data_IF_418720779855
#
_entry.id   IF_418720779855
#
_cell.length_a   1.000
_cell.length_b   1.000
_cell.length_c   1.000
_cell.angle_alpha   90.00
_cell.angle_beta   90.00
_cell.angle_gamma   90.00
#
_symmetry.space_group_name_H-M   'P 1'
#
loop_
_entity.id
_entity.type
_entity.pdbx_description
1 polymer ?
#
# COMPACT_ATOMS: atom_id res chain seq x y z
N UNK A 1 33.18 -26.52 -1.28
CA UNK A 1 33.78 -26.28 -0.31
C UNK A 1 34.13 -24.91 -0.15
N UNK A 2 32.84 -24.54 0.35
CA UNK A 2 31.93 -24.72 1.88
C UNK A 2 30.85 -24.26 2.06
N UNK A 3 29.57 -25.06 2.25
CA UNK A 3 28.12 -24.61 2.53
C UNK A 3 28.45 -24.84 4.22
N UNK A 4 28.45 -23.85 4.84
CA UNK A 4 28.15 -23.66 6.20
C UNK A 4 26.38 -23.85 6.09
N UNK A 5 25.53 -25.15 7.09
CA UNK A 5 24.59 -24.87 7.25
C UNK A 5 24.27 -23.73 8.02
N UNK A 6 23.43 -22.58 7.46
CA UNK A 6 22.50 -22.42 8.55
C UNK A 6 21.38 -22.62 9.51
N UNK A 7 22.29 -22.43 10.71
CA UNK A 7 21.52 -22.81 12.13
C UNK A 7 20.02 -22.95 12.48
N UNK A 8 19.11 -23.67 12.90
CA UNK A 8 17.61 -23.27 12.88
C UNK A 8 17.22 -22.12 13.62
N UNK A 9 18.39 -21.77 14.38
CA UNK A 9 18.26 -20.76 15.57
C UNK A 9 18.93 -19.12 15.66
N UNK A 10 19.04 -19.12 14.01
CA UNK A 10 19.62 -17.91 13.65
C UNK A 10 18.89 -16.68 14.15
N UNK A 11 18.90 -16.07 15.17
CA UNK A 11 18.21 -14.88 15.36
C UNK A 11 18.87 -13.61 14.79
N UNK A 12 17.76 -13.08 13.92
CA UNK A 12 17.82 -11.85 12.91
C UNK A 12 18.25 -11.10 13.73
N UNK A 13 19.66 -10.40 13.86
CA UNK A 13 20.02 -9.60 14.23
C UNK A 13 19.27 -8.48 14.38
N UNK A 14 18.12 -7.57 14.80
CA UNK A 14 17.53 -6.63 14.87
C UNK A 14 18.03 -5.41 14.39
N UNK A 15 19.53 -5.05 15.15
CA UNK A 15 20.39 -3.82 14.58
C UNK A 15 20.67 -4.10 13.44
N UNK A 16 20.80 -5.12 12.49
CA UNK A 16 21.51 -5.10 10.89
C UNK A 16 20.68 -4.48 9.77
N UNK A 17 19.35 -4.32 10.57
CA UNK A 17 18.59 -3.34 9.17
C UNK A 17 18.55 -2.04 9.69
N UNK A 18 18.96 -0.96 8.43
CA UNK A 18 19.21 0.19 8.46
C UNK A 18 18.22 0.93 9.17
N UNK A 19 17.27 0.56 9.48
CA UNK A 19 15.87 1.60 10.06
C UNK A 19 15.26 0.94 10.79
N UNK A 20 14.35 1.69 12.31
CA UNK A 20 13.87 0.89 13.16
C UNK A 20 12.31 -0.07 12.69
N UNK A 21 12.08 -1.29 13.05
CA UNK A 21 11.25 -2.26 13.07
C UNK A 21 9.65 -1.96 12.91
N UNK A 22 9.89 -0.64 13.50
CA UNK A 22 8.44 0.18 13.85
C UNK A 22 7.80 0.86 12.80
N UNK A 23 8.71 0.86 11.78
CA UNK A 23 8.31 1.41 10.30
C UNK A 23 7.15 0.03 9.60
N UNK A 24 7.32 -0.67 10.05
CA UNK A 24 6.66 -2.02 9.68
C UNK A 24 4.83 -1.80 9.71
N UNK A 25 4.54 -0.87 11.00
CA UNK A 25 3.25 -1.00 11.08
C UNK A 25 2.31 0.35 10.27
N UNK A 26 3.18 0.96 9.43
CA UNK A 26 3.03 2.54 9.12
C UNK A 26 3.32 2.50 7.28
N UNK A 27 2.47 0.86 6.77
CA UNK A 27 2.54 0.84 5.17
C UNK A 27 3.92 1.45 4.51
N UNK A 28 4.90 0.81 4.82
CA UNK A 28 6.08 0.81 3.90
C UNK A 28 6.06 0.60 2.71
N UNK A 29 6.48 2.00 2.00
CA UNK A 29 6.01 2.61 0.65
C UNK A 29 6.37 1.64 -0.56
N UNK A 30 6.03 1.26 -1.73
CA UNK A 30 6.38 0.64 -2.40
C UNK A 30 8.33 0.47 -3.05
N UNK A 31 8.71 1.52 -2.37
CA UNK A 31 10.54 1.76 -2.31
C UNK A 31 11.50 1.21 -1.49
N UNK A 32 10.52 0.63 -0.10
CA UNK A 32 10.88 -0.85 1.22
C UNK A 32 10.68 -1.70 0.64
N UNK A 33 9.75 -1.91 -0.21
CA UNK A 33 9.14 -3.71 -0.68
C UNK A 33 10.45 -3.92 -1.63
N UNK A 34 11.03 -2.71 -2.10
CA UNK A 34 12.20 -3.33 -3.85
C UNK A 34 13.35 -3.55 -2.72
N UNK A 35 13.81 -2.74 -1.36
CA UNK A 35 14.87 -3.22 -1.04
C UNK A 35 14.92 -4.27 0.06
N UNK A 36 13.82 -4.79 0.32
CA UNK A 36 13.97 -5.89 1.25
C UNK A 36 13.66 -7.21 0.31
N UNK A 37 13.21 -6.80 -1.08
CA UNK A 37 13.27 -7.93 -2.11
C UNK A 37 14.56 -8.30 -2.79
N UNK A 38 15.48 -6.68 -2.52
CA UNK A 38 16.91 -6.84 -3.46
C UNK A 38 17.77 -7.60 -2.03
N UNK A 39 17.43 -7.28 -0.59
CA UNK A 39 18.36 -7.82 0.35
C UNK A 39 17.86 -9.52 1.12
N UNK A 40 17.16 -9.76 0.93
CA UNK A 40 16.21 -11.34 0.51
C UNK A 40 17.21 -11.86 -0.34
N UNK A 41 16.72 -11.85 -1.81
CA UNK A 41 17.30 -12.15 -2.84
C UNK A 41 19.38 -12.14 -2.69
N UNK A 42 19.62 -11.11 -2.28
CA UNK A 42 21.22 -10.90 -1.65
C UNK A 42 21.18 -12.24 -0.64
N UNK A 43 20.73 -12.81 0.09
CA UNK A 43 20.56 -13.68 1.38
C UNK A 43 20.51 -14.65 1.45
N UNK A 44 19.31 -14.88 0.35
CA UNK A 44 18.58 -16.07 0.43
C UNK A 44 19.61 -16.98 -1.04
N UNK A 45 20.25 -15.82 -2.21
CA UNK A 45 21.01 -16.56 -3.16
C UNK A 45 20.14 -16.21 -4.25
N UNK A 46 18.65 -16.26 -4.30
CA UNK A 46 17.86 -16.99 -5.31
C UNK A 46 16.74 -15.41 -5.74
N UNK A 47 15.96 -15.84 -6.70
CA UNK A 47 14.70 -14.69 -6.64
C UNK A 47 13.67 -14.60 -5.99
N UNK A 48 13.77 -13.62 -5.40
CA UNK A 48 11.98 -13.93 -4.88
C UNK A 48 11.52 -12.46 -5.40
N UNK A 49 10.17 -13.14 -6.19
CA UNK A 49 9.48 -12.04 -7.18
C UNK A 49 8.54 -11.12 -6.43
N UNK A 50 8.29 -9.91 -6.56
CA UNK A 50 7.77 -8.73 -5.73
C UNK A 50 6.47 -9.33 -5.11
N UNK A 51 5.33 -9.69 -6.08
CA UNK A 51 4.16 -10.35 -6.17
C UNK A 51 3.88 -11.39 -4.95
N UNK A 52 5.26 -12.53 -4.35
CA UNK A 52 4.77 -12.94 -3.02
C UNK A 52 5.37 -12.16 -2.37
N UNK A 53 5.89 -10.99 -2.21
CA UNK A 53 5.76 -10.44 -0.78
C UNK A 53 4.63 -9.85 -0.49
N UNK A 54 3.29 -9.39 -1.60
CA UNK A 54 2.26 -9.01 -1.49
C UNK A 54 1.39 -10.47 -0.96
N UNK A 55 1.55 -11.39 -1.51
CA UNK A 55 0.70 -12.66 -1.12
C UNK A 55 0.91 -12.83 -0.01
N UNK A 56 1.93 -12.86 1.19
CA UNK A 56 2.37 -12.96 1.77
C UNK A 56 2.94 -12.46 2.75
N UNK A 57 1.96 -10.48 3.40
CA UNK A 57 2.72 -10.09 3.91
C UNK A 57 3.28 -10.42 5.13
N UNK A 58 3.69 -11.54 6.15
CA UNK A 58 3.87 -11.67 6.83
C UNK A 58 5.29 -12.14 7.04
N UNK A 59 6.32 -11.88 7.99
CA UNK A 59 7.49 -12.90 7.88
C UNK A 59 7.57 -14.41 8.07
N UNK A 60 6.36 -14.40 9.09
CA UNK A 60 5.91 -15.74 8.82
C UNK A 60 5.06 -16.72 7.75
N UNK A 61 4.33 -16.12 7.22
CA UNK A 61 3.64 -16.29 6.12
C UNK A 61 4.37 -16.76 4.93
N UNK A 62 5.84 -16.12 4.38
CA UNK A 62 6.53 -15.79 3.65
C UNK A 62 7.52 -16.80 4.01
N UNK A 63 8.23 -16.98 5.51
CA UNK A 63 9.06 -17.90 5.34
C UNK A 63 8.44 -19.29 5.52
N UNK A 64 7.38 -19.65 5.95
CA UNK A 64 6.22 -20.75 5.39
C UNK A 64 6.56 -20.99 3.94
N UNK A 65 6.11 -20.05 2.97
CA UNK A 65 6.15 -20.45 1.49
C UNK A 65 7.34 -20.64 0.90
N UNK A 66 8.47 -20.31 1.58
CA UNK A 66 9.99 -20.21 1.17
C UNK A 66 10.22 -21.49 1.00
N UNK A 67 10.05 -22.28 2.20
CA UNK A 67 10.29 -23.31 2.90
C UNK A 67 9.56 -24.66 1.90
N UNK A 68 8.37 -23.69 1.46
CA UNK A 68 7.81 -25.01 1.00
C UNK A 68 7.94 -25.54 -0.45
N UNK A 69 8.33 -23.95 -0.93
CA UNK A 69 9.34 -24.46 -2.44
C UNK A 69 10.76 -24.99 -2.45
N UNK A 70 11.49 -24.85 -1.62
CA UNK A 70 12.42 -25.92 -1.17
C UNK A 70 12.25 -27.57 -1.08
N UNK A 71 11.08 -27.82 -0.73
CA UNK A 71 10.94 -29.37 -0.85
C UNK A 71 10.09 -29.94 -1.83
N UNK A 72 10.13 -28.88 -2.84
CA UNK A 72 9.05 -29.72 -3.96
C UNK A 72 10.40 -30.16 -5.26
N UNK A 73 11.64 -30.40 -4.91
CA UNK A 73 12.34 -30.96 -5.56
C UNK A 73 12.48 -33.02 -6.42
N UNK A 74 11.40 -33.15 -5.93
CA UNK A 74 11.10 -34.45 -6.06
C UNK A 74 9.89 -34.37 -6.31
N UNK A 75 9.33 -34.92 -7.43
CA UNK A 75 7.85 -34.77 -8.31
C UNK A 75 6.88 -34.99 -7.20
N UNK A 76 6.40 -34.86 -6.37
CA UNK A 76 4.85 -35.09 -5.98
C UNK A 76 4.18 -34.14 -5.72
N UNK A 77 2.81 -33.47 -6.50
CA UNK A 77 2.04 -32.68 -6.07
C UNK A 77 1.93 -31.97 -4.99
N UNK A 78 1.36 -30.68 -4.70
CA UNK A 78 1.78 -29.34 -4.14
C UNK A 78 0.32 -29.89 -3.12
N UNK A 79 0.39 -29.63 -1.73
CA UNK A 79 -0.20 -29.77 -0.99
C UNK A 79 -1.70 -29.08 -1.64
N UNK A 80 -2.67 -29.93 -2.09
CA UNK A 80 -3.38 -28.92 -2.27
C UNK A 80 -4.26 -28.61 -1.10
N UNK A 81 -4.48 -27.47 -1.22
CA UNK A 81 -5.08 -26.38 -0.07
C UNK A 81 -6.61 -26.82 -0.87
N UNK A 82 -7.74 -27.59 -0.15
CA UNK A 82 -8.58 -27.57 -1.02
C UNK A 82 -9.49 -26.19 -0.86
N UNK A 83 -8.35 -25.49 -2.06
CA UNK A 83 -9.58 -24.32 -2.84
C UNK A 83 -11.25 -25.45 -3.12
N UNK A 84 -11.91 -26.15 -2.11
CA UNK A 84 -13.43 -26.14 -2.22
C UNK A 84 -13.74 -25.15 -2.49
N UNK A 85 -13.44 -23.83 -2.32
CA UNK A 85 -14.53 -23.28 -3.48
C UNK A 85 -13.57 -23.06 -4.25
N UNK A 86 -14.44 -23.59 -5.88
CA UNK A 86 -14.06 -23.21 -6.97
C UNK A 86 -13.60 -21.79 -7.29
N UNK A 87 -12.34 -21.39 -7.30
CA UNK A 87 -11.93 -20.38 -7.15
C UNK A 87 -12.37 -20.24 -9.05
N UNK A 88 -13.67 -19.47 -9.20
CA UNK A 88 -14.25 -19.16 -10.51
C UNK A 88 -13.40 -18.44 -10.86
N UNK A 89 -12.73 -17.90 -12.30
CA UNK A 89 -12.48 -16.89 -12.50
C UNK A 89 -13.58 -16.83 -13.36
N UNK A 90 -14.67 -16.24 -12.78
CA UNK A 90 -15.46 -15.38 -13.25
C UNK A 90 -15.31 -13.69 -13.77
N UNK A 91 -15.87 -13.20 -14.53
CA UNK A 91 -15.60 -11.94 -14.45
C UNK A 91 -16.37 -11.05 -13.37
N UNK A 92 -16.03 -9.86 -13.20
CA UNK A 92 -16.65 -8.97 -12.14
C UNK A 92 -17.10 -7.83 -12.60
N UNK A 93 -18.44 -7.56 -12.91
CA UNK A 93 -19.19 -6.73 -12.99
C UNK A 93 -19.05 -5.19 -12.00
N UNK A 94 -17.99 -4.18 -12.72
CA UNK A 94 -18.50 -2.93 -12.03
C UNK A 94 -20.03 -2.21 -12.39
N UNK A 95 -20.58 -2.48 -11.53
CA UNK A 95 -21.93 -1.98 -11.59
C UNK A 95 -22.28 -0.52 -11.15
N UNK A 96 -21.75 -0.11 -10.41
CA UNK A 96 -21.67 1.97 -10.24
C UNK A 96 -20.28 2.22 -9.69
N UNK A 97 -19.91 3.85 -9.61
CA UNK A 97 -18.97 4.40 -9.41
C UNK A 97 -19.26 5.51 -8.75
N UNK A 98 -18.55 5.62 -7.84
CA UNK A 98 -18.77 7.13 -7.05
C UNK A 98 -17.23 7.82 -6.66
N UNK A 99 -16.82 9.06 -7.16
CA UNK A 99 -15.77 9.68 -6.45
C UNK A 99 -15.52 11.39 -5.95
N UNK A 100 -14.81 11.79 -4.98
CA UNK A 100 -14.54 12.88 -4.93
C UNK A 100 -13.21 13.29 -5.28
N UNK A 101 -12.92 13.80 -5.82
CA UNK A 101 -11.70 14.37 -6.77
C UNK A 101 -11.10 16.37 -6.58
N UNK A 102 -9.95 16.99 -6.44
CA UNK A 102 -9.95 18.01 -6.81
C UNK A 102 -10.49 18.95 -7.94
N UNK A 103 -10.63 19.69 -7.61
CA UNK A 103 -11.25 20.76 -8.49
C UNK A 103 -12.67 20.97 -8.39
N UNK A 104 -13.29 20.84 -7.69
CA UNK A 104 -14.95 20.28 -6.92
C UNK A 104 -15.89 19.35 -7.88
N UNK A 105 -15.00 18.34 -7.92
CA UNK A 105 -15.68 17.02 -8.65
C UNK A 105 -15.93 16.18 -7.83
N UNK A 106 -17.11 15.81 -7.88
CA UNK A 106 -17.88 15.33 -6.87
C UNK A 106 -18.90 14.26 -7.54
N UNK A 107 -18.82 13.72 -9.09
CA UNK A 107 -19.23 12.64 -9.66
C UNK A 107 -18.43 12.15 -10.87
N UNK A 108 -18.28 10.80 -10.97
CA UNK A 108 -18.05 10.37 -12.12
C UNK A 108 -18.01 11.06 -13.38
N UNK A 109 -19.01 11.78 -13.64
CA UNK A 109 -19.42 12.60 -15.19
C UNK A 109 -18.41 14.43 -14.69
N UNK A 110 -18.65 14.73 -13.54
CA UNK A 110 -17.53 15.98 -13.65
C UNK A 110 -16.31 15.72 -13.50
N UNK A 111 -15.48 14.65 -13.34
CA UNK A 111 -14.58 14.00 -13.58
C UNK A 111 -13.98 13.69 -15.30
N UNK A 112 -15.09 13.15 -15.68
CA UNK A 112 -15.03 12.68 -17.47
C UNK A 112 -15.02 14.33 -17.79
N UNK A 113 -15.58 15.08 -17.60
CA UNK A 113 -15.76 16.68 -18.25
C UNK A 113 -14.23 17.45 -17.91
N UNK A 114 -13.28 17.12 -16.57
CA UNK A 114 -12.31 17.60 -16.67
C UNK A 114 -10.98 16.60 -17.31
N UNK A 115 -10.92 15.54 -17.21
CA UNK A 115 -10.42 14.77 -18.40
C UNK A 115 -10.86 14.94 -20.02
N UNK A 116 -11.69 15.35 -20.48
CA UNK A 116 -12.38 15.76 -21.73
C UNK A 116 -11.53 17.08 -22.18
N UNK A 117 -11.70 18.41 -21.00
CA UNK A 117 -11.38 19.38 -21.12
C UNK A 117 -10.06 19.52 -20.52
N UNK A 118 -9.49 18.73 -20.48
CA UNK A 118 -7.65 18.38 -20.20
C UNK A 118 -7.51 19.53 -18.97
N UNK A 119 -8.56 19.78 -18.33
CA UNK A 119 -7.92 20.99 -17.28
C UNK A 119 -7.29 20.35 -15.62
N UNK A 120 -6.15 20.95 -15.61
CA UNK A 120 -5.36 21.17 -13.84
C UNK A 120 -6.37 21.90 -13.20
N UNK A 121 -6.49 20.65 -12.35
CA UNK A 121 -6.95 21.05 -10.55
C UNK A 121 -6.13 21.38 -10.22
N UNK A 122 -4.54 21.12 -10.11
CA UNK A 122 -4.09 21.22 -8.56
C UNK A 122 -4.13 23.19 -8.72
N UNK A 123 -3.77 23.25 -7.10
CA UNK A 123 -4.18 24.91 -7.01
C UNK A 123 -2.95 24.64 -5.62
N UNK A 124 -2.79 26.18 -5.30
CA UNK A 124 -1.72 26.46 -4.19
C UNK A 124 -2.54 26.19 -2.74
N UNK A 125 -1.81 25.64 -1.87
CA UNK A 125 -2.04 25.55 -0.56
C UNK A 125 -3.57 26.30 -0.25
N UNK A 126 -4.49 25.83 0.28
CA UNK A 126 -5.45 26.64 0.62
C UNK A 126 -5.11 26.99 1.77
N UNK A 127 -5.73 28.86 2.13
CA UNK A 127 -5.46 28.75 3.36
C UNK A 127 -6.02 28.95 4.60
N UNK A 128 -6.82 27.52 4.39
CA UNK A 128 -7.70 27.07 5.89
C UNK A 128 -6.85 25.80 5.67
N UNK A 129 -6.21 25.27 5.57
CA UNK A 129 -4.66 24.12 5.01
C UNK A 129 -3.86 24.11 6.38
N UNK A 130 -2.68 24.89 6.09
CA UNK A 130 -1.85 25.36 6.97
C UNK A 130 -1.50 26.26 5.88
N UNK A 131 -0.02 27.03 6.49
CA UNK A 131 0.52 27.99 6.37
C UNK A 131 1.60 27.47 4.99
N UNK A 132 1.52 27.70 3.85
CA UNK A 132 2.53 27.30 2.79
C UNK A 132 3.96 27.80 2.88
N UNK A 133 3.81 28.84 2.93
CA UNK A 133 5.24 30.16 2.79
C UNK A 133 5.81 29.29 3.84
N UNK A 134 5.41 28.92 5.27
CA UNK A 134 6.24 28.86 6.33
C UNK A 134 6.68 27.63 6.16
N UNK A 135 6.11 26.31 5.29
CA UNK A 135 6.77 25.12 5.11
C UNK A 135 7.71 25.37 3.93
N UNK A 136 8.04 26.52 2.86
CA UNK A 136 8.44 26.43 2.05
C UNK A 136 9.98 26.36 2.09
N UNK A 137 10.90 25.53 1.11
CA UNK A 137 12.21 25.94 0.84
C UNK A 137 12.31 25.10 -0.49
N UNK A 138 12.85 25.73 -1.12
CA UNK A 138 13.64 25.40 -2.85
C UNK A 138 14.62 24.91 -3.12
N UNK A 139 15.20 24.61 -1.89
CA UNK A 139 16.05 23.05 -1.36
C UNK A 139 15.19 21.73 -1.03
N UNK A 140 15.19 21.16 -2.27
CA UNK A 140 14.04 19.51 -1.78
C UNK A 140 14.99 18.62 -0.52
N UNK A 141 15.92 18.82 -0.18
CA UNK A 141 16.77 18.07 1.30
C UNK A 141 16.72 18.97 2.00
N UNK A 142 16.07 20.19 2.25
CA UNK A 142 16.00 21.01 3.41
C UNK A 142 14.75 20.32 4.44
N UNK A 143 15.69 20.22 5.99
CA UNK A 143 14.79 19.57 6.95
C UNK A 143 13.46 19.65 7.18
N UNK A 144 12.42 19.65 7.15
CA UNK A 144 10.99 19.51 7.69
C UNK A 144 10.51 20.48 6.93
N UNK A 145 10.53 20.94 5.31
CA UNK A 145 10.37 21.59 4.38
C UNK A 145 9.77 21.06 2.93
N UNK A 146 9.08 22.00 2.38
CA UNK A 146 8.43 21.21 0.98
C UNK A 146 8.88 22.39 -0.08
N UNK A 147 9.26 21.46 -1.53
CA UNK A 147 9.57 22.42 -2.23
C UNK A 147 8.94 22.72 -3.04
N UNK A 148 7.34 22.01 -3.10
CA UNK A 148 5.92 22.54 -3.30
C UNK A 148 4.85 23.01 -2.69
N UNK A 149 4.46 24.06 -3.15
CA UNK A 149 3.46 24.80 -2.26
C UNK A 149 1.73 24.49 -3.39
N UNK A 150 1.70 23.33 -4.20
CA UNK A 150 0.80 23.28 -5.12
C UNK A 150 0.38 21.93 -4.75
N UNK A 151 -0.92 21.61 -4.64
CA UNK A 151 -1.41 20.16 -4.74
C UNK A 151 -2.85 19.88 -5.20
N UNK A 152 -3.55 18.97 -5.33
CA UNK A 152 -5.25 18.67 -5.62
C UNK A 152 -5.84 18.48 -4.11
N UNK A 153 -6.32 19.42 -4.09
CA UNK A 153 -7.28 19.42 -2.65
C UNK A 153 -8.51 19.45 -2.94
N UNK A 154 -9.39 18.25 -1.59
CA UNK A 154 -10.57 17.94 -2.11
C UNK A 154 -11.19 19.20 -0.89
N UNK A 155 -12.78 20.03 -1.08
CA UNK A 155 -13.54 21.10 -0.64
C UNK A 155 -13.76 20.28 0.48
N UNK A 156 -13.36 20.13 2.01
CA UNK A 156 -13.51 19.49 2.80
C UNK A 156 -13.86 18.41 3.55
N UNK A 157 -14.40 17.88 4.41
CA UNK A 157 -14.56 17.10 5.87
C UNK A 157 -16.17 16.45 4.75
N UNK A 158 -16.74 17.25 4.28
CA UNK A 158 -18.05 16.95 3.56
C UNK A 158 -18.11 15.81 2.65
N UNK A 159 -16.92 15.75 2.31
CA UNK A 159 -16.77 14.27 0.69
C UNK A 159 -16.87 12.81 1.74
N UNK A 160 -16.59 13.03 2.82
CA UNK A 160 -15.98 11.19 3.74
C UNK A 160 -18.02 11.16 4.38
N UNK A 161 -18.64 12.42 4.69
CA UNK A 161 -20.10 11.85 5.68
C UNK A 161 -21.18 11.01 4.65
N UNK A 162 -20.88 11.19 3.05
CA UNK A 162 -22.42 10.48 2.64
C UNK A 162 -22.02 10.05 1.62
N UNK A 163 -21.96 8.27 1.86
CA UNK A 163 -21.65 7.09 0.81
C UNK A 163 -23.14 6.92 0.37
N UNK A 164 -24.43 7.38 0.57
CA UNK A 164 -25.56 7.47 0.30
C UNK A 164 -26.34 5.49 0.32
N UNK A 165 -25.54 4.74 1.35
CA UNK A 165 -26.07 3.84 1.72
C UNK A 165 -25.86 3.67 3.52
N UNK A 166 -26.72 3.58 3.94
CA UNK A 166 -27.11 3.21 5.81
C UNK A 166 -26.33 1.70 5.84
N UNK A 167 -25.98 1.80 7.06
CA UNK A 167 -25.32 0.28 7.80
C UNK A 167 -26.85 -0.42 7.74
N UNK A 168 -27.91 -0.32 7.97
CA UNK A 168 -28.83 -0.85 7.67
C UNK A 168 -29.54 -1.74 6.68
N UNK A 169 -29.23 -0.64 5.34
CA UNK A 169 -29.12 -1.71 4.00
C UNK A 169 -28.57 -2.55 4.21
N UNK A 170 -27.34 -2.89 4.57
CA UNK A 170 -26.19 -3.99 4.03
C UNK A 170 -26.26 -4.62 5.22
N UNK A 171 -27.22 -4.47 6.57
CA UNK A 171 -27.38 -5.69 7.39
C UNK A 171 -28.11 -6.93 6.64
N UNK A 172 -27.26 -7.83 6.90
CA UNK A 172 -27.53 -9.78 6.33
C UNK A 172 -27.65 -9.91 5.16
N UNK A 173 -27.17 -8.94 4.17
CA UNK A 173 -26.77 -9.00 2.52
C UNK A 173 -25.06 -10.10 2.95
N UNK A 174 -24.39 -10.30 1.70
CA UNK A 174 -23.07 -11.00 1.17
C UNK A 174 -22.21 -10.11 0.97
N UNK A 175 -22.29 -9.03 1.69
CA UNK A 175 -21.62 -7.68 1.18
C UNK A 175 -20.68 -7.19 1.90
N UNK A 176 -19.43 -7.71 0.58
CA UNK A 176 -17.65 -7.05 1.50
C UNK A 176 -17.67 -5.65 1.26
N UNK A 177 -16.59 -5.57 2.42
CA UNK A 177 -16.65 -3.80 2.16
C UNK A 177 -15.10 -3.85 2.51
N UNK A 178 -14.31 -3.31 1.48
CA UNK A 178 -12.70 -3.85 1.26
C UNK A 178 -12.08 -2.05 1.09
N UNK A 179 -11.57 -1.63 1.48
CA UNK A 179 -10.72 -0.36 2.31
C UNK A 179 -9.53 -0.33 2.30
N UNK A 180 -8.91 0.93 1.60
CA UNK A 180 -7.73 1.16 1.52
C UNK A 180 -7.16 2.41 2.12
N UNK A 181 -7.17 2.75 3.12
CA UNK A 181 -6.49 3.47 4.04
C UNK A 181 -5.83 4.31 4.49
N UNK A 182 -4.57 5.12 4.64
CA UNK A 182 -3.32 4.93 5.40
C UNK A 182 -3.68 6.82 6.48
N UNK A 183 -3.05 6.29 7.33
CA UNK A 183 -2.40 8.03 8.08
C UNK A 183 -1.24 8.31 7.72
N UNK A 184 -0.65 9.20 7.74
CA UNK A 184 0.57 9.77 7.91
C UNK A 184 0.60 10.64 9.47
N UNK A 185 0.98 9.83 10.33
CA UNK A 185 1.54 10.85 11.35
C UNK A 185 2.28 11.26 11.34
N UNK A 186 2.77 12.05 11.00
CA UNK A 186 4.03 13.06 11.28
C UNK A 186 3.93 13.76 12.81
N UNK A 187 5.19 13.28 13.51
CA UNK A 187 5.49 13.09 14.67
C UNK A 187 6.59 14.56 14.78
N UNK A 188 5.73 15.57 14.59
CA UNK A 188 6.44 16.93 14.80
C UNK A 188 7.58 17.06 16.10
N UNK A 189 8.89 16.43 15.89
CA UNK A 189 9.63 16.63 17.14
C UNK A 189 9.82 18.34 17.06
N UNK A 190 9.44 18.61 18.55
CA UNK A 190 9.66 19.69 18.91
C UNK A 190 11.66 20.17 19.22
#
# INVERSE_FOLDING_TARGET
>A
MDTLPLSPNQKIDRGALPYPVESIQVGGGSVWLIRVQAQLEKRLGRRVPVPTLFQHFTVKAFAAHLVSMENMTDKKEAPSYSTGGNVRTEDIAIISMACRLPGGVCHPDHFWEVLKDGRDTMVDVPKDRWDAEEFYDADPDAPGKSYCRRGGFLDSWEAFERAGYTREQLRGSDTGVFIGASNNVTTSQE
#
